data_IF_656880459018
#
_entry.id   IF_656880459018
#
_cell.length_a   1.000
_cell.length_b   1.000
_cell.length_c   1.000
_cell.angle_alpha   90.00
_cell.angle_beta   90.00
_cell.angle_gamma   90.00
#
_symmetry.space_group_name_H-M   'P 1'
#
loop_
_entity.id
_entity.type
_entity.pdbx_description
1 polymer ?
#
# COMPACT_ATOMS: atom_id res chain seq x y z
N UNK A 1 -20.73 5.38 -18.88
CA UNK A 1 -19.00 5.92 -18.02
C UNK A 1 -17.83 5.75 -18.79
N UNK A 2 -17.15 6.85 -18.49
CA UNK A 2 -15.83 6.82 -19.11
C UNK A 2 -14.46 5.85 -18.60
N UNK A 3 -14.06 4.96 -20.08
CA UNK A 3 -13.52 3.53 -19.17
C UNK A 3 -12.47 3.72 -19.02
N UNK A 4 -11.77 5.50 -18.99
CA UNK A 4 -10.55 5.61 -18.24
C UNK A 4 -10.67 6.48 -16.94
N UNK A 5 -11.77 6.48 -16.48
CA UNK A 5 -11.65 7.06 -15.02
C UNK A 5 -11.08 6.16 -14.17
N UNK A 6 -9.87 7.22 -13.72
CA UNK A 6 -9.19 6.38 -12.34
C UNK A 6 -9.66 6.76 -11.54
N UNK A 7 -9.24 6.26 -10.50
CA UNK A 7 -9.27 6.07 -8.62
C UNK A 7 -8.01 6.11 -7.95
N UNK A 8 -7.92 7.20 -7.35
CA UNK A 8 -6.50 7.34 -6.43
C UNK A 8 -7.03 6.75 -5.21
N UNK A 9 -6.38 5.89 -4.80
CA UNK A 9 -6.02 5.66 -3.02
C UNK A 9 -4.78 4.99 -2.56
N UNK A 10 -4.62 4.83 -1.31
CA UNK A 10 -3.53 4.70 -0.53
C UNK A 10 -3.71 3.03 -0.81
N UNK A 11 -2.53 2.51 -0.81
CA UNK A 11 -2.16 0.80 -1.63
C UNK A 11 -1.51 0.07 -1.05
N UNK A 12 -1.14 -0.53 0.01
CA UNK A 12 0.16 -1.13 0.71
C UNK A 12 0.06 -2.59 0.21
N UNK A 13 1.51 -2.60 -0.51
CA UNK A 13 1.70 -3.83 -0.88
C UNK A 13 3.53 -4.32 -0.74
N UNK A 14 3.38 -5.35 -0.67
CA UNK A 14 5.37 -5.77 -0.80
C UNK A 14 5.88 -5.02 -1.99
N UNK A 15 7.03 -4.28 -1.41
CA UNK A 15 7.77 -3.60 -2.29
C UNK A 15 7.08 -1.95 -2.50
N UNK A 16 5.99 -1.23 -2.16
CA UNK A 16 5.58 -0.30 -1.87
C UNK A 16 6.77 0.51 -0.94
N UNK A 17 7.28 2.07 -1.30
CA UNK A 17 7.92 3.03 -0.51
C UNK A 17 7.08 3.94 -0.27
N UNK A 18 7.00 3.66 1.29
CA UNK A 18 6.28 4.54 2.24
C UNK A 18 7.32 5.45 3.03
N UNK A 19 6.87 6.71 3.81
CA UNK A 19 7.64 7.39 4.55
C UNK A 19 7.18 6.56 6.18
N UNK A 20 8.32 6.73 7.23
CA UNK A 20 8.10 6.88 8.28
C UNK A 20 8.67 7.40 9.02
N UNK A 21 8.45 8.33 10.55
CA UNK A 21 9.54 9.09 10.85
C UNK A 21 10.52 10.01 9.83
N UNK A 22 9.65 10.83 8.97
CA UNK A 22 10.42 11.42 7.62
C UNK A 22 11.61 10.55 6.94
N UNK A 23 11.68 9.22 7.20
CA UNK A 23 12.51 8.27 6.09
C UNK A 23 11.50 7.62 5.51
N UNK A 24 12.26 7.34 4.31
CA UNK A 24 12.26 6.71 3.50
C UNK A 24 12.12 5.15 3.36
N UNK A 25 10.90 4.26 3.72
CA UNK A 25 11.04 2.97 3.93
C UNK A 25 10.41 1.79 2.73
N UNK A 26 10.41 0.93 2.86
CA UNK A 26 10.00 -0.04 1.80
C UNK A 26 9.17 -0.85 2.71
N UNK A 27 7.68 -1.44 2.31
CA UNK A 27 6.77 -2.21 2.74
C UNK A 27 7.57 -3.89 2.42
N UNK A 28 7.84 -4.90 3.43
CA UNK A 28 8.02 -6.30 3.28
C UNK A 28 6.43 -6.87 2.89
N UNK A 29 5.51 -6.51 3.38
CA UNK A 29 4.22 -7.41 3.53
C UNK A 29 3.09 -6.76 4.46
N UNK A 30 2.12 -7.32 4.47
CA UNK A 30 0.67 -6.78 4.75
C UNK A 30 -0.32 -7.85 5.36
N UNK A 31 -0.61 -7.66 6.34
CA UNK A 31 -0.94 -8.62 7.10
C UNK A 31 -2.44 -8.11 7.85
N UNK A 32 -3.71 -9.13 7.50
CA UNK A 32 -4.90 -8.60 7.93
C UNK A 32 -4.91 -9.52 9.34
N UNK A 33 -5.00 -9.20 10.41
CA UNK A 33 -5.74 -10.02 11.76
C UNK A 33 -6.66 -9.44 12.29
N UNK A 34 -7.52 -9.91 13.29
CA UNK A 34 -8.71 -9.31 13.94
C UNK A 34 -9.05 -7.88 13.16
N UNK A 35 -10.02 -7.57 11.94
CA UNK A 35 -9.66 -6.62 11.66
C UNK A 35 -8.84 -5.45 11.80
N UNK A 36 -7.64 -6.01 11.63
CA UNK A 36 -6.52 -4.71 11.53
C UNK A 36 -5.60 -5.06 10.62
N UNK A 37 -5.27 -3.76 9.95
CA UNK A 37 -4.06 -4.09 8.79
C UNK A 37 -3.00 -3.52 9.45
N UNK A 38 -1.83 -4.48 9.01
CA UNK A 38 -0.78 -4.65 9.78
C UNK A 38 0.23 -4.44 8.82
N UNK A 39 1.10 -3.37 8.50
CA UNK A 39 2.38 -2.83 7.87
C UNK A 39 3.46 -3.32 8.29
N UNK A 40 4.32 -4.51 7.76
CA UNK A 40 5.55 -4.61 7.85
C UNK A 40 6.49 -3.82 7.16
N UNK A 41 7.73 -3.42 7.34
CA UNK A 41 8.47 -2.89 6.78
C UNK A 41 10.09 -3.96 6.22
N UNK A 42 10.68 -3.69 5.69
CA UNK A 42 11.84 -4.62 5.29
C UNK A 42 13.42 -3.94 6.90
N UNK A 43 13.53 -4.76 7.16
CA UNK A 43 14.12 -5.03 8.28
C UNK A 43 13.78 -4.50 9.60
N UNK A 44 12.36 -4.11 10.10
CA UNK A 44 11.43 -4.53 11.06
C UNK A 44 10.99 -5.21 11.68
N UNK A 45 10.79 -5.88 12.76
CA UNK A 45 10.45 -7.10 13.27
C UNK A 45 9.07 -6.46 13.92
N UNK A 46 8.84 -5.20 13.81
CA UNK A 46 7.52 -5.24 14.26
C UNK A 46 6.27 -4.50 13.20
N UNK A 47 4.95 -4.98 13.32
CA UNK A 47 4.08 -4.04 12.18
C UNK A 47 4.24 -2.69 12.84
N UNK A 48 3.90 -1.62 11.64
CA UNK A 48 3.81 -0.47 11.96
C UNK A 48 2.38 0.12 11.84
N UNK A 49 1.47 0.81 12.16
CA UNK A 49 -0.48 1.12 12.00
C UNK A 49 -0.05 1.85 10.59
N UNK A 50 -0.58 1.69 9.64
CA UNK A 50 -0.90 2.32 8.35
C UNK A 50 -1.30 3.54 8.97
N UNK A 51 -1.97 3.85 9.55
CA UNK A 51 -1.79 5.57 10.09
C UNK A 51 -0.84 6.29 10.54
N UNK A 52 0.47 5.29 10.93
CA UNK A 52 1.65 6.41 10.56
C UNK A 52 2.60 5.96 9.53
N UNK A 53 2.02 5.48 8.74
CA UNK A 53 2.67 5.97 7.49
C UNK A 53 2.09 6.47 6.53
N UNK A 54 3.03 7.34 5.75
CA UNK A 54 2.37 8.31 4.11
C UNK A 54 3.18 7.32 2.66
N UNK A 55 2.39 7.51 2.61
CA UNK A 55 2.10 6.62 1.02
C UNK A 55 1.39 7.15 0.21
N UNK A 56 2.21 7.66 -1.39
CA UNK A 56 1.23 8.02 -2.66
C UNK A 56 0.64 7.37 -2.78
N UNK A 57 -0.71 7.76 -3.49
CA UNK A 57 -2.06 7.51 -3.60
C UNK A 57 -1.32 6.49 -4.99
N UNK A 58 -2.17 5.29 -5.16
CA UNK A 58 -1.82 4.53 -6.13
C UNK A 58 -2.89 4.51 -7.09
N UNK A 59 -2.80 4.38 -8.62
CA UNK A 59 -4.73 4.36 -9.40
C UNK A 59 -4.75 3.29 -9.43
N UNK A 60 -6.11 3.02 -9.36
CA UNK A 60 -7.13 2.19 -9.73
C UNK A 60 -7.73 2.34 -10.97
N UNK A 61 -8.24 1.00 -11.84
CA UNK A 61 -8.83 0.92 -12.82
C UNK A 61 -10.04 0.87 -12.11
N UNK A 62 -11.33 0.55 -12.20
CA UNK A 62 -13.01 0.55 -12.28
C UNK A 62 -13.22 -0.78 -12.68
N UNK A 63 -12.63 -0.65 -13.62
CA UNK A 63 -12.56 -2.18 -14.48
C UNK A 63 -10.98 -3.21 -14.73
N UNK A 64 -11.92 -4.38 -14.25
CA UNK A 64 -10.90 -5.43 -13.90
C UNK A 64 -10.19 -5.30 -15.62
N UNK A 65 -8.50 -4.98 -15.37
CA UNK A 65 -7.55 -5.25 -16.37
C UNK A 65 -6.96 -6.67 -16.23
N UNK A 66 -6.88 -7.21 -17.43
CA UNK A 66 -5.92 -8.20 -17.62
C UNK A 66 -4.53 -8.25 -16.88
N UNK A 67 -4.42 -9.38 -16.03
CA UNK A 67 -2.71 -9.48 -15.41
C UNK A 67 -2.15 -9.06 -16.70
N UNK A 68 -0.96 -8.17 -16.59
CA UNK A 68 0.11 -7.95 -17.56
C UNK A 68 1.09 -9.20 -17.35
N UNK A 69 1.44 -9.89 -18.31
CA UNK A 69 2.87 -10.86 -18.14
C UNK A 69 4.34 -10.04 -18.08
#
# INVERSE_FOLDING_TARGET
MDPTAYYYMPHFKPGAAVRWNQQRETVSHVVIRRNMLMVYLVGNDTPVYPEALQLAPSAFHLTRVPDHD
#
